data_IF_270252224336
#
_entry.id   IF_270252224336
#
_cell.length_a   1.000
_cell.length_b   1.000
_cell.length_c   1.000
_cell.angle_alpha   90.00
_cell.angle_beta   90.00
_cell.angle_gamma   90.00
#
_symmetry.space_group_name_H-M   'P 1'
#
loop_
_entity.id
_entity.type
_entity.pdbx_description
1 polymer ?
#
# COMPACT_ATOMS: atom_id res chain seq x y z
N UNK A 1 27.88 -62.35 37.17
CA UNK A 1 26.76 -62.82 37.51
C UNK A 1 25.57 -62.57 36.35
N UNK A 2 25.08 -63.64 36.05
CA UNK A 2 24.15 -63.40 34.72
C UNK A 2 22.81 -62.55 34.64
N UNK A 3 22.52 -62.56 33.12
CA UNK A 3 22.40 -62.70 32.00
C UNK A 3 20.67 -63.24 32.38
N UNK A 4 19.73 -61.76 31.85
CA UNK A 4 18.97 -62.72 30.64
C UNK A 4 18.82 -61.67 29.63
N UNK A 5 19.12 -61.72 28.01
CA UNK A 5 18.15 -61.07 27.22
C UNK A 5 17.35 -62.16 26.60
N UNK A 6 16.23 -61.32 25.83
CA UNK A 6 15.36 -62.48 24.78
C UNK A 6 15.94 -61.87 23.67
N UNK A 7 16.26 -63.03 22.65
CA UNK A 7 16.15 -63.04 21.35
C UNK A 7 15.29 -63.15 20.63
N UNK A 8 14.08 -63.14 19.16
CA UNK A 8 14.91 -63.61 18.18
C UNK A 8 13.50 -62.82 16.96
N UNK A 9 13.80 -62.51 15.97
CA UNK A 9 14.25 -62.91 14.59
C UNK A 9 12.79 -63.80 14.11
N UNK A 10 12.64 -63.22 12.71
CA UNK A 10 12.22 -63.95 11.12
C UNK A 10 12.57 -63.05 10.27
N UNK A 11 12.83 -63.54 9.30
CA UNK A 11 13.25 -63.03 7.96
C UNK A 11 13.02 -63.97 6.72
N UNK A 12 11.90 -64.01 5.90
CA UNK A 12 12.02 -64.90 4.70
C UNK A 12 10.90 -64.78 4.00
N UNK A 13 10.92 -65.13 2.65
CA UNK A 13 11.50 -64.56 1.54
C UNK A 13 10.45 -64.90 -0.12
N UNK A 14 10.84 -63.97 -0.81
CA UNK A 14 10.11 -64.44 -2.57
C UNK A 14 9.67 -65.54 -2.37
N UNK A 15 8.22 -65.24 -3.45
CA UNK A 15 7.96 -65.79 -4.73
C UNK A 15 7.46 -65.55 -5.68
N UNK A 16 7.42 -65.73 -6.88
CA UNK A 16 7.56 -65.08 -8.24
C UNK A 16 6.04 -65.89 -9.23
N UNK A 17 5.80 -64.83 -9.67
CA UNK A 17 4.66 -64.82 -10.88
C UNK A 17 3.41 -65.34 -10.57
N UNK A 18 2.33 -64.81 -10.97
CA UNK A 18 1.34 -64.81 -12.14
C UNK A 18 0.63 -63.58 -12.81
N UNK A 19 0.65 -63.92 -14.12
CA UNK A 19 0.13 -62.78 -15.47
C UNK A 19 -1.74 -62.57 -15.20
N UNK A 20 -1.56 -61.25 -14.91
CA UNK A 20 -2.88 -61.20 -15.61
C UNK A 20 -3.27 -59.40 -16.66
N UNK A 21 -3.19 -59.69 -17.84
CA UNK A 21 -2.87 -59.15 -18.85
C UNK A 21 -3.98 -57.83 -18.44
N UNK A 22 -4.04 -55.94 -18.73
CA UNK A 22 -5.00 -55.50 -18.70
C UNK A 22 -4.33 -54.47 -20.09
N UNK A 23 -5.37 -54.49 -20.89
CA UNK A 23 -4.47 -53.86 -22.21
C UNK A 23 -5.37 -52.33 -21.56
N UNK A 24 -4.37 -51.24 -21.73
CA UNK A 24 -4.71 -50.27 -22.09
C UNK A 24 -4.56 -49.50 -23.10
N UNK A 25 -5.74 -49.07 -23.90
CA UNK A 25 -5.45 -48.75 -25.25
C UNK A 25 -5.48 -46.92 -24.94
N UNK A 26 -4.17 -46.50 -25.46
CA UNK A 26 -3.64 -45.16 -25.41
C UNK A 26 -4.84 -44.72 -26.45
N UNK A 27 -5.69 -43.81 -26.55
CA UNK A 27 -6.21 -43.16 -27.44
C UNK A 27 -5.34 -41.50 -27.64
N UNK A 28 -4.66 -41.81 -28.97
CA UNK A 28 -3.75 -40.59 -29.30
C UNK A 28 -5.09 -39.64 -29.81
N UNK A 29 -5.13 -38.77 -29.76
CA UNK A 29 -5.73 -37.47 -30.02
C UNK A 29 -5.19 -36.60 -30.83
N UNK A 30 -5.34 -36.64 -31.91
CA UNK A 30 -4.46 -35.99 -32.81
C UNK A 30 -4.77 -34.29 -33.20
N UNK A 31 -4.10 -33.74 -32.26
CA UNK A 31 -4.35 -32.04 -32.86
C UNK A 31 -3.63 -31.79 -34.36
N UNK A 32 -4.67 -31.61 -34.93
CA UNK A 32 -4.75 -31.08 -35.97
C UNK A 32 -4.31 -29.77 -36.45
N UNK A 33 -2.94 -28.86 -36.30
CA UNK A 33 -2.50 -27.63 -36.31
C UNK A 33 -2.95 -27.27 -37.98
N UNK A 34 -4.35 -25.88 -37.70
CA UNK A 34 -3.61 -25.09 -39.25
C UNK A 34 -2.54 -24.59 -39.58
N UNK A 35 -2.76 -24.80 -40.54
CA UNK A 35 -1.44 -23.90 -41.58
C UNK A 35 -1.15 -22.55 -41.77
N UNK A 36 -0.63 -21.98 -41.60
CA UNK A 36 0.10 -20.84 -41.51
C UNK A 36 -0.55 -19.78 -42.58
N UNK A 37 -1.81 -18.89 -42.27
CA UNK A 37 -2.26 -18.26 -43.77
C UNK A 37 -1.42 -16.90 -43.61
N UNK A 38 -1.30 -16.86 -45.29
CA UNK A 38 -0.65 -15.82 -45.94
C UNK A 38 -1.03 -14.59 -45.50
N UNK A 39 -0.75 -13.44 -44.91
CA UNK A 39 -1.23 -12.29 -44.68
C UNK A 39 -0.67 -11.04 -45.88
N UNK A 40 -1.56 -10.90 -46.29
CA UNK A 40 -1.77 -10.13 -47.84
C UNK A 40 -1.43 -8.84 -46.96
N UNK A 41 -0.58 -8.60 -47.16
CA UNK A 41 0.35 -6.71 -47.16
C UNK A 41 -0.90 -5.65 -47.87
N UNK A 42 -1.88 -5.10 -47.42
CA UNK A 42 -2.00 -3.77 -47.86
C UNK A 42 -1.72 -2.83 -47.85
N UNK A 43 -1.46 -1.90 -48.22
CA UNK A 43 -0.43 -0.60 -48.79
C UNK A 43 -1.85 0.42 -48.51
N UNK A 44 -1.73 1.51 -47.32
CA UNK A 44 -2.76 2.74 -47.26
C UNK A 44 -2.51 3.27 -48.84
N UNK A 45 -3.59 3.39 -49.90
CA UNK A 45 -4.10 3.65 -50.85
C UNK A 45 -4.11 5.87 -50.24
N UNK A 46 -3.53 6.99 -50.31
CA UNK A 46 -3.87 8.14 -49.58
C UNK A 46 -4.98 8.61 -50.46
N UNK A 47 -6.22 8.56 -50.44
CA UNK A 47 -7.43 9.28 -50.81
C UNK A 47 -7.20 11.05 -51.02
N UNK A 48 -7.45 11.42 -52.65
CA UNK A 48 -7.55 12.57 -52.93
C UNK A 48 -8.36 13.75 -52.23
N UNK A 49 -8.49 14.61 -51.89
CA UNK A 49 -9.40 16.24 -51.26
C UNK A 49 -10.38 16.53 -52.36
N UNK A 50 -11.72 16.31 -52.23
CA UNK A 50 -13.08 16.76 -53.34
C UNK A 50 -12.55 18.16 -53.52
N UNK A 51 -13.37 18.31 -54.68
CA UNK A 51 -13.28 20.10 -55.12
C UNK A 51 -14.11 21.04 -54.58
N UNK A 52 -14.60 22.36 -54.62
CA UNK A 52 -15.08 22.99 -54.67
C UNK A 52 -16.21 23.48 -53.64
N UNK A 53 -16.71 24.62 -53.27
CA UNK A 53 -16.08 25.99 -53.02
C UNK A 53 -17.44 26.54 -52.34
N UNK A 54 -17.07 27.57 -51.42
CA UNK A 54 -17.96 29.23 -51.13
C UNK A 54 -16.71 29.65 -50.36
N UNK A 55 -16.90 31.07 -51.22
CA UNK A 55 -16.05 32.24 -50.85
C UNK A 55 -16.99 32.85 -49.88
N UNK A 56 -17.26 33.33 -48.63
CA UNK A 56 -17.89 34.12 -47.95
C UNK A 56 -17.26 35.37 -47.31
N UNK A 57 -16.83 36.33 -47.73
CA UNK A 57 -16.38 37.94 -47.31
C UNK A 57 -16.88 37.89 -46.16
N UNK A 58 -15.54 38.36 -45.31
CA UNK A 58 -16.27 38.92 -43.86
C UNK A 58 -17.06 40.55 -43.93
N UNK A 59 -17.87 40.52 -43.11
CA UNK A 59 -18.14 41.76 -42.83
C UNK A 59 -17.37 41.98 -41.79
N UNK A 60 -17.19 44.07 -41.70
CA UNK A 60 -16.13 43.91 -40.82
C UNK A 60 -17.08 43.79 -39.21
N UNK A 61 -16.05 43.29 -38.56
CA UNK A 61 -16.82 42.99 -37.22
C UNK A 61 -16.67 44.35 -35.99
N UNK A 62 -17.46 45.05 -35.38
CA UNK A 62 -17.94 46.12 -34.22
C UNK A 62 -16.71 45.89 -33.57
N UNK A 63 -15.06 46.64 -33.69
CA UNK A 63 -14.91 46.17 -32.37
C UNK A 63 -15.21 47.01 -31.21
N UNK A 64 -15.49 45.56 -29.94
CA UNK A 64 -15.93 45.66 -28.80
C UNK A 64 -14.88 45.75 -28.35
N UNK A 65 -14.38 46.89 -27.48
CA UNK A 65 -13.87 47.76 -26.47
C UNK A 65 -13.03 46.29 -25.01
N UNK A 66 -11.93 45.47 -25.37
CA UNK A 66 -11.59 44.49 -24.49
C UNK A 66 -11.41 44.78 -23.09
N UNK A 67 -11.92 44.87 -22.44
CA UNK A 67 -11.67 45.44 -20.91
C UNK A 67 -10.38 44.24 -20.69
N UNK A 68 -9.23 44.20 -20.17
CA UNK A 68 -8.76 42.97 -20.17
C UNK A 68 -9.24 42.86 -18.43
N UNK A 69 -8.93 41.74 -18.55
CA UNK A 69 -9.39 40.36 -17.38
C UNK A 69 -9.15 41.10 -16.30
N UNK A 70 -9.66 41.54 -14.95
CA UNK A 70 -8.91 41.76 -13.71
C UNK A 70 -8.29 40.34 -13.19
N UNK A 71 -7.19 40.46 -13.41
CA UNK A 71 -6.19 39.61 -12.45
C UNK A 71 -6.93 39.07 -11.29
N UNK A 72 -7.64 37.99 -11.09
CA UNK A 72 -7.83 37.42 -10.22
C UNK A 72 -6.70 36.86 -9.47
N UNK A 73 -6.30 37.60 -7.99
CA UNK A 73 -5.36 37.20 -7.49
C UNK A 73 -5.47 35.51 -7.50
N UNK A 74 -4.45 34.68 -7.50
CA UNK A 74 -4.07 33.40 -7.23
C UNK A 74 -4.73 33.44 -5.74
N UNK A 75 -5.54 31.98 -6.01
CA UNK A 75 -5.76 31.89 -4.86
C UNK A 75 -4.81 31.34 -3.77
N UNK A 76 -5.01 31.86 -2.52
CA UNK A 76 -4.21 31.77 -1.61
C UNK A 76 -3.45 29.99 -1.09
N UNK A 77 -2.90 29.59 -1.71
CA UNK A 77 -2.16 27.93 -1.42
C UNK A 77 -2.60 28.07 0.29
N UNK A 78 -3.77 26.71 0.55
CA UNK A 78 -4.05 26.64 2.23
C UNK A 78 -2.66 26.55 2.72
N UNK A 79 -3.00 26.78 4.16
CA UNK A 79 -1.38 26.93 4.95
C UNK A 79 -1.97 26.61 5.97
N UNK A 80 -1.93 25.22 6.51
CA UNK A 80 -2.86 24.47 7.87
C UNK A 80 -2.05 25.27 8.83
N UNK A 81 -0.92 25.79 8.84
CA UNK A 81 -0.35 26.84 9.96
C UNK A 81 -1.50 28.06 10.30
N UNK A 82 -1.99 28.73 8.83
CA UNK A 82 -2.74 30.04 8.82
C UNK A 82 -4.35 29.63 8.98
N UNK A 83 -4.98 28.57 8.49
CA UNK A 83 -6.33 28.48 8.47
C UNK A 83 -6.03 26.92 9.02
N UNK A 84 -7.69 26.88 9.79
CA UNK A 84 -7.16 25.34 10.71
C UNK A 84 -7.30 24.09 10.58
N UNK A 85 -7.48 23.79 8.87
CA UNK A 85 -6.94 22.48 8.11
C UNK A 85 -7.11 22.79 6.40
N UNK A 86 -6.51 22.24 5.63
CA UNK A 86 -6.57 22.14 4.60
C UNK A 86 -6.63 20.70 3.80
N UNK A 87 -7.85 20.74 2.70
CA UNK A 87 -8.63 19.54 2.30
C UNK A 87 -7.22 19.63 0.60
N UNK A 88 -6.32 18.66 0.43
CA UNK A 88 -5.80 18.32 -0.99
C UNK A 88 -5.82 17.38 -1.84
N UNK A 89 -4.84 17.36 -3.01
CA UNK A 89 -4.99 16.14 -3.13
C UNK A 89 -3.56 15.35 -2.52
N UNK A 90 -3.84 14.19 -1.92
CA UNK A 90 -2.39 13.44 -1.92
C UNK A 90 -2.12 12.59 -2.57
N UNK A 91 -0.58 11.94 -2.00
CA UNK A 91 0.12 11.74 -3.04
C UNK A 91 -0.49 10.51 -4.04
N UNK A 92 -1.22 9.42 -2.57
CA UNK A 92 -1.99 8.24 -3.39
C UNK A 92 -1.88 7.71 -4.37
N UNK A 93 -0.54 7.13 -4.74
CA UNK A 93 0.00 6.51 -6.08
C UNK A 93 -0.43 4.53 -6.14
N UNK A 94 -0.47 4.45 -5.02
CA UNK A 94 -0.33 2.65 -4.39
C UNK A 94 -1.95 2.31 -4.33
N UNK A 95 -2.33 1.35 -4.69
CA UNK A 95 -3.72 0.42 -4.83
C UNK A 95 -3.16 -0.54 -3.35
N UNK A 96 -4.00 -1.09 -2.69
CA UNK A 96 -3.64 -1.92 -1.20
C UNK A 96 -3.17 -2.90 -1.78
N UNK A 97 -2.61 -3.61 -1.38
CA UNK A 97 -1.48 -4.84 -1.16
C UNK A 97 -2.61 -6.25 -1.42
N UNK A 98 -3.65 -5.97 -0.28
CA UNK A 98 -4.52 -7.22 -0.40
C UNK A 98 -5.77 -6.34 -0.71
N UNK A 99 -6.71 -7.40 -1.64
CA UNK A 99 -7.91 -7.00 -2.32
C UNK A 99 -8.69 -7.71 -1.97
N UNK A 100 -10.35 -7.18 -1.76
CA UNK A 100 -11.58 -7.80 -1.08
C UNK A 100 -11.11 -9.26 -1.93
N UNK A 101 -12.10 -10.40 -1.39
CA UNK A 101 -12.75 -10.05 -0.18
C UNK A 101 -12.14 -10.01 1.17
N UNK A 102 -10.90 -10.24 0.80
CA UNK A 102 -10.00 -10.22 1.98
C UNK A 102 -9.46 -9.08 3.17
N UNK A 103 -9.19 -8.84 3.50
CA UNK A 103 -8.98 -7.49 4.69
C UNK A 103 -8.06 -6.88 4.37
N UNK A 104 -8.32 -6.12 3.76
CA UNK A 104 -7.55 -4.67 2.61
C UNK A 104 -7.83 -3.72 3.56
N UNK A 105 -7.94 -3.79 4.63
CA UNK A 105 -7.90 -2.41 5.90
C UNK A 105 -6.34 -2.65 6.26
N UNK A 106 -5.81 -1.43 6.80
CA UNK A 106 -4.06 -1.80 7.77
C UNK A 106 -5.32 -1.82 9.34
N UNK A 107 -3.93 -2.64 10.04
CA UNK A 107 -4.37 -2.53 11.19
C UNK A 107 -4.41 -1.16 12.19
N UNK A 108 -5.24 -0.85 12.60
CA UNK A 108 -5.70 0.47 13.33
C UNK A 108 -4.72 0.41 14.53
N UNK A 109 -4.75 -0.78 15.04
CA UNK A 109 -4.03 -1.20 16.63
C UNK A 109 -2.20 -1.80 16.76
N UNK A 110 -2.05 -1.12 15.12
CA UNK A 110 -0.11 -1.28 15.09
C UNK A 110 0.06 -0.56 13.97
N UNK A 111 -0.08 0.86 13.87
CA UNK A 111 0.29 1.92 13.00
C UNK A 111 1.55 1.99 12.85
N UNK A 112 2.42 2.74 11.65
CA UNK A 112 3.56 3.26 11.27
C UNK A 112 3.72 4.08 12.09
N UNK A 113 5.25 4.04 13.05
CA UNK A 113 5.84 4.64 13.92
C UNK A 113 5.24 3.92 15.75
N UNK A 114 4.80 3.32 15.69
CA UNK A 114 4.16 2.57 16.92
C UNK A 114 4.80 2.01 17.41
N UNK A 115 5.11 2.29 18.72
CA UNK A 115 6.05 1.60 19.76
C UNK A 115 5.17 0.72 20.50
N UNK A 116 3.51 0.79 20.58
CA UNK A 116 2.69 -0.46 21.42
C UNK A 116 2.94 0.10 22.46
N UNK A 117 3.26 1.64 23.01
CA UNK A 117 3.07 1.95 24.29
C UNK A 117 4.59 1.55 25.14
N UNK A 118 5.71 1.67 24.02
CA UNK A 118 7.06 1.47 24.51
C UNK A 118 7.28 -0.43 24.70
N UNK A 119 6.57 -0.78 24.03
CA UNK A 119 6.49 -2.54 24.24
C UNK A 119 7.60 -2.89 23.01
N UNK A 120 8.14 -2.32 22.02
CA UNK A 120 8.28 -2.87 20.57
C UNK A 120 9.37 -2.01 20.13
N UNK A 121 10.10 -1.76 19.29
CA UNK A 121 10.71 -1.46 18.70
C UNK A 121 9.55 -0.41 17.67
N UNK A 122 9.58 0.84 17.48
CA UNK A 122 8.93 1.53 16.71
C UNK A 122 8.01 0.92 14.78
N UNK A 123 6.94 1.22 14.65
CA UNK A 123 6.66 -0.21 13.78
C UNK A 123 7.20 1.39 11.90
N UNK A 124 7.66 -0.02 11.30
CA UNK A 124 8.62 0.85 10.26
C UNK A 124 7.23 0.57 8.75
N UNK A 125 6.21 0.00 8.99
CA UNK A 125 4.75 0.46 8.34
C UNK A 125 4.08 0.03 8.65
N UNK A 126 2.82 -0.76 8.13
CA UNK A 126 1.46 -1.14 8.71
C UNK A 126 1.49 -2.43 8.28
N UNK A 127 0.30 -3.11 9.02
CA UNK A 127 0.38 -4.69 9.23
C UNK A 127 -1.36 -4.59 8.59
N UNK A 128 -1.44 -5.81 7.10
CA UNK A 128 -3.16 -6.12 6.83
C UNK A 128 -2.87 -8.19 7.54
N UNK A 129 -4.00 -7.67 8.72
CA UNK A 129 -4.20 -9.16 9.10
C UNK A 129 -5.07 -10.22 8.16
N UNK A 130 -4.96 -11.44 7.49
CA UNK A 130 -5.41 -11.80 6.95
C UNK A 130 -5.01 -13.24 6.81
N UNK A 131 -5.94 -14.39 6.99
CA UNK A 131 -5.47 -15.75 6.88
C UNK A 131 -4.52 -16.34 5.91
N UNK A 132 -3.47 -17.02 6.73
CA UNK A 132 -2.69 -17.74 5.66
C UNK A 132 -2.71 -18.24 4.19
N UNK A 133 -1.56 -17.69 3.44
CA UNK A 133 -2.13 -18.05 2.14
C UNK A 133 -3.18 -17.17 1.04
N UNK A 134 -3.70 -16.15 2.15
CA UNK A 134 -3.97 -15.06 1.03
C UNK A 134 -3.30 -14.12 0.13
N UNK A 135 -3.81 -14.00 -1.07
CA UNK A 135 -3.10 -13.35 -2.20
C UNK A 135 -2.15 -12.19 -1.68
N UNK A 136 -1.10 -11.70 -1.74
CA UNK A 136 -0.72 -10.73 -1.91
C UNK A 136 -0.22 -10.19 -3.51
N UNK A 137 -0.85 -8.30 -3.21
CA UNK A 137 -0.28 -8.53 -4.84
C UNK A 137 0.28 -7.07 -5.09
N UNK A 138 1.09 -6.71 -5.53
CA UNK A 138 1.98 -5.74 -6.16
C UNK A 138 1.21 -4.15 -5.88
N UNK A 139 1.40 -3.14 -5.03
CA UNK A 139 0.46 -2.14 -4.75
C UNK A 139 0.76 -1.08 -6.42
N UNK A 140 1.69 -1.22 -6.72
CA UNK A 140 2.02 -0.49 -7.93
C UNK A 140 2.77 -1.12 -8.75
N UNK A 141 2.85 -0.90 -10.49
CA UNK A 141 3.77 -1.20 -11.21
C UNK A 141 5.29 -0.72 -10.92
N UNK A 142 6.18 -1.94 -11.60
CA UNK A 142 7.57 -1.44 -11.10
C UNK A 142 8.58 -2.96 -11.29
N UNK A 143 9.93 -2.57 -10.65
CA UNK A 143 10.53 -4.04 -11.29
C UNK A 143 10.93 -4.59 -9.60
N UNK A 144 10.84 -5.94 -9.49
CA UNK A 144 11.12 -6.64 -8.49
C UNK A 144 12.71 -6.84 -7.67
N UNK A 145 12.86 -6.02 -7.03
CA UNK A 145 14.74 -5.73 -7.02
C UNK A 145 15.30 -6.53 -5.33
N UNK A 146 14.16 -6.96 -5.24
CA UNK A 146 14.44 -8.32 -3.97
C UNK A 146 13.51 -9.08 -3.99
N UNK A 147 13.44 -10.69 -3.75
CA UNK A 147 12.51 -11.85 -4.00
C UNK A 147 13.18 -13.00 -3.03
N UNK A 148 13.45 -13.17 -1.85
CA UNK A 148 13.68 -14.16 -1.22
C UNK A 148 13.97 -14.13 0.73
N UNK A 149 14.44 -15.10 1.23
CA UNK A 149 14.42 -14.77 2.78
C UNK A 149 15.34 -13.80 3.34
N UNK A 150 14.96 -12.62 3.98
CA UNK A 150 15.60 -11.28 4.46
C UNK A 150 17.02 -11.91 5.13
N UNK A 151 16.94 -13.22 5.26
CA UNK A 151 18.75 -13.56 5.79
C UNK A 151 19.66 -13.25 5.03
N UNK A 152 19.23 -13.27 3.46
CA UNK A 152 20.04 -13.30 2.38
C UNK A 152 20.53 -12.07 2.16
N UNK A 153 19.60 -10.60 2.47
CA UNK A 153 20.14 -9.71 2.46
C UNK A 153 20.06 -8.80 3.49
N UNK A 154 20.32 -8.08 4.29
CA UNK A 154 20.48 -6.86 5.50
C UNK A 154 19.21 -6.02 5.26
N UNK A 155 18.03 -6.45 5.47
CA UNK A 155 16.65 -5.57 5.02
C UNK A 155 16.37 -4.34 6.03
N UNK A 156 16.85 -5.18 7.37
CA UNK A 156 16.75 -4.61 8.73
C UNK A 156 18.14 -4.63 9.79
N UNK A 157 17.90 -4.06 10.75
CA UNK A 157 18.99 -4.44 11.90
C UNK A 157 19.47 -5.18 12.24
N UNK A 158 18.11 -6.57 12.63
CA UNK A 158 17.78 -8.02 13.16
C UNK A 158 17.82 -9.33 12.10
N UNK A 159 18.32 -10.09 12.36
CA UNK A 159 18.38 -11.45 11.98
C UNK A 159 16.76 -11.98 11.69
N UNK A 160 16.50 -12.46 10.36
CA UNK A 160 15.34 -13.33 10.31
C UNK A 160 14.16 -12.36 10.49
N UNK A 161 14.27 -11.21 10.51
CA UNK A 161 13.35 -10.18 11.00
C UNK A 161 11.56 -10.35 9.98
N UNK A 162 11.98 -9.94 9.04
CA UNK A 162 10.75 -9.62 7.60
C UNK A 162 10.32 -11.37 7.51
N UNK A 163 11.60 -12.83 7.29
CA UNK A 163 11.36 -13.35 6.65
C UNK A 163 11.09 -14.05 5.32
N UNK A 164 10.83 -14.46 4.68
CA UNK A 164 10.35 -14.47 3.10
C UNK A 164 9.95 -12.57 2.52
N UNK A 165 10.79 -12.28 1.92
CA UNK A 165 10.45 -10.49 1.38
C UNK A 165 10.68 -10.40 0.00
N UNK A 166 9.42 -9.58 -0.59
CA UNK A 166 9.44 -9.49 -1.85
C UNK A 166 9.89 -7.56 -1.45
N UNK A 167 10.29 -6.99 -2.55
CA UNK A 167 10.47 -5.63 -2.50
C UNK A 167 10.59 -5.43 -4.20
N UNK A 168 9.60 -3.60 -4.30
CA UNK A 168 9.61 -3.73 -5.49
C UNK A 168 10.02 -2.13 -5.50
N UNK A 169 10.85 -1.61 -6.56
CA UNK A 169 11.45 -0.65 -7.09
C UNK A 169 9.88 0.39 -7.87
N UNK A 170 9.74 1.56 -7.57
CA UNK A 170 8.78 1.89 -8.06
C UNK A 170 9.68 3.20 -8.97
N UNK A 171 8.67 4.24 -9.83
CA UNK A 171 9.22 5.70 -9.70
C UNK A 171 9.46 6.26 -9.01
N UNK A 172 10.83 7.67 -9.14
CA UNK A 172 11.14 8.49 -7.98
C UNK A 172 11.78 7.94 -7.18
N UNK A 173 12.91 6.95 -6.92
CA UNK A 173 13.41 6.25 -6.04
C UNK A 173 12.52 5.85 -4.81
N UNK A 174 11.39 5.54 -4.95
CA UNK A 174 10.62 4.75 -3.89
C UNK A 174 10.25 3.39 -4.03
N UNK A 175 10.21 2.40 -2.84
CA UNK A 175 9.72 1.20 -3.35
C UNK A 175 8.84 0.57 -2.13
N UNK A 176 8.41 -0.34 -2.13
CA UNK A 176 7.27 -1.25 -1.78
C UNK A 176 8.52 -2.41 -1.04
N UNK A 177 7.84 -2.47 0.44
CA UNK A 177 8.37 -3.78 0.78
C UNK A 177 7.20 -4.64 1.18
N UNK A 178 7.45 -6.57 0.94
CA UNK A 178 5.85 -7.14 1.06
C UNK A 178 6.69 -8.33 2.47
N UNK A 179 6.17 -8.18 3.53
CA UNK A 179 6.96 -8.97 4.24
C UNK A 179 6.16 -10.23 5.02
N UNK A 180 6.60 -10.98 5.79
CA UNK A 180 6.19 -12.27 6.15
C UNK A 180 5.56 -13.17 5.43
N UNK A 181 5.28 -13.32 4.43
CA UNK A 181 5.16 -14.04 3.44
C UNK A 181 5.07 -15.69 3.41
N UNK A 182 4.19 -16.57 3.14
CA UNK A 182 4.22 -17.87 3.48
C UNK A 182 5.25 -18.52 2.08
N UNK A 183 4.92 -18.00 0.88
CA UNK A 183 5.49 -18.41 -0.48
C UNK A 183 5.57 -16.92 -1.12
N UNK A 184 6.71 -17.10 -2.11
CA UNK A 184 7.32 -15.71 -3.05
C UNK A 184 6.97 -16.31 -4.61
N UNK A 185 6.05 -15.86 -5.28
CA UNK A 185 5.84 -15.97 -6.57
C UNK A 185 6.07 -15.22 -7.72
N UNK A 186 7.22 -14.64 -7.50
CA UNK A 186 8.15 -13.80 -8.34
C UNK A 186 9.71 -13.63 -7.98
N UNK A 187 10.64 -12.86 -8.95
CA UNK A 187 11.66 -13.33 -9.26
C UNK A 187 12.35 -12.09 -8.87
N UNK A 188 13.34 -11.80 -8.26
CA UNK A 188 14.27 -10.88 -8.82
C UNK A 188 14.62 -10.22 -10.28
N UNK A 189 14.05 -9.34 -10.46
CA UNK A 189 14.83 -8.50 -12.06
C UNK A 189 13.14 -8.52 -12.77
N UNK A 190 11.85 -9.41 -11.93
CA UNK A 190 10.82 -9.30 -12.84
C UNK A 190 9.83 -8.06 -12.71
N UNK A 191 9.60 -7.73 -14.02
CA UNK A 191 8.60 -6.33 -14.15
C UNK A 191 6.95 -7.22 -13.66
N UNK A 192 6.72 -5.98 -12.50
CA UNK A 192 5.30 -6.18 -12.40
C UNK A 192 4.43 -5.34 -12.53
N UNK A 193 3.29 -5.47 -13.12
CA UNK A 193 1.97 -4.53 -12.64
C UNK A 193 1.38 -4.13 -11.21
N UNK A 194 0.87 -3.22 -11.48
CA UNK A 194 -0.20 -2.81 -10.17
C UNK A 194 -1.17 -4.08 -10.33
N UNK A 195 -1.25 -4.99 -8.92
CA UNK A 195 -2.40 -5.99 -8.97
C UNK A 195 -1.91 -7.86 -9.55
N UNK A 196 -0.67 -7.48 -9.71
CA UNK A 196 -0.24 -9.23 -10.34
C UNK A 196 0.06 -9.51 -8.30
N UNK A 197 0.26 -10.96 -8.81
CA UNK A 197 0.10 -11.82 -7.71
C UNK A 197 1.77 -12.01 -6.95
N UNK A 198 1.97 -11.26 -5.95
CA UNK A 198 3.47 -11.17 -6.14
C UNK A 198 4.06 -12.75 -4.75
N UNK A 199 3.04 -12.84 -4.08
CA UNK A 199 3.62 -14.05 -2.79
C UNK A 199 2.29 -14.43 -1.82
N UNK A 200 2.26 -14.61 -0.98
CA UNK A 200 0.86 -15.53 -0.33
C UNK A 200 1.23 -14.56 1.24
N UNK A 201 0.40 -14.38 1.96
CA UNK A 201 0.13 -14.00 3.65
C UNK A 201 0.77 -15.01 4.00
N UNK A 202 1.56 -15.34 5.18
CA UNK A 202 2.16 -15.90 5.81
C UNK A 202 2.27 -15.60 7.25
N UNK A 203 3.29 -15.99 8.04
CA UNK A 203 4.02 -16.02 9.04
C UNK A 203 5.34 -16.40 9.29
N UNK A 204 6.18 -16.02 8.07
CA UNK A 204 7.64 -16.27 8.60
C UNK A 204 8.86 -15.42 9.39
N UNK A 205 9.80 -15.38 9.84
CA UNK A 205 10.38 -14.54 10.34
C UNK A 205 10.18 -14.24 11.16
N UNK A 206 10.08 -12.98 12.03
CA UNK A 206 9.45 -12.85 13.48
C UNK A 206 7.94 -12.54 13.66
N UNK A 207 6.84 -12.60 12.50
CA UNK A 207 5.46 -12.62 12.89
C UNK A 207 5.34 -13.52 13.92
N UNK A 208 4.25 -13.03 14.94
CA UNK A 208 3.24 -13.63 15.64
C UNK A 208 2.03 -14.51 15.33
N UNK A 209 1.83 -14.45 13.87
CA UNK A 209 0.12 -14.57 13.47
C UNK A 209 0.14 -14.20 12.17
N UNK A 210 -0.56 -14.60 11.19
CA UNK A 210 -0.80 -14.57 10.00
C UNK A 210 -1.03 -12.99 9.24
N UNK A 211 0.06 -12.56 8.78
CA UNK A 211 -0.17 -10.98 8.56
C UNK A 211 0.61 -10.49 7.39
N UNK A 212 0.20 -9.79 6.56
CA UNK A 212 1.07 -8.97 5.42
C UNK A 212 1.69 -7.71 6.06
N UNK A 213 3.00 -7.56 6.54
CA UNK A 213 3.81 -6.35 6.91
C UNK A 213 4.27 -5.76 5.80
N UNK A 214 3.86 -4.68 5.56
CA UNK A 214 3.64 -3.70 4.28
C UNK A 214 4.84 -2.16 4.09
N UNK A 215 5.61 -1.92 3.49
CA UNK A 215 7.12 -0.47 3.91
C UNK A 215 6.46 0.07 2.67
N UNK A 216 6.66 1.30 3.04
CA UNK A 216 6.98 2.43 1.47
C UNK A 216 8.16 2.66 2.35
N UNK A 217 9.76 2.70 0.98
CA UNK A 217 10.49 3.41 1.57
C UNK A 217 10.96 4.60 0.47
N UNK A 218 11.27 5.53 0.52
CA UNK A 218 12.01 6.64 -0.06
C UNK A 218 13.49 6.65 -0.25
N UNK A 219 14.22 6.78 -1.22
CA UNK A 219 15.69 6.77 -1.27
C UNK A 219 16.15 6.44 -2.74
N UNK A 220 17.73 6.27 -2.27
CA UNK A 220 18.55 5.66 -3.40
C UNK A 220 18.82 3.72 -3.45
N UNK A 221 18.47 3.88 -1.81
CA UNK A 221 18.99 2.62 -1.24
C UNK A 221 17.46 1.49 -0.61
N UNK A 222 16.87 1.03 -0.90
CA UNK A 222 15.53 -0.46 -1.13
C UNK A 222 16.21 -0.80 0.20
N UNK A 223 17.77 -1.18 0.97
CA UNK A 223 17.76 -1.73 2.07
C UNK A 223 18.55 -0.74 3.24
N UNK A 224 18.22 0.33 2.91
CA UNK A 224 17.93 1.34 3.93
C UNK A 224 16.60 1.49 4.89
N UNK A 225 16.51 0.47 6.04
CA UNK A 225 15.18 0.85 7.13
C UNK A 225 15.02 1.58 7.71
N UNK A 226 15.91 2.71 7.78
CA UNK A 226 15.20 3.92 8.05
C UNK A 226 14.64 4.92 7.37
N UNK A 227 14.33 5.01 6.02
CA UNK A 227 14.21 5.43 4.66
C UNK A 227 12.55 5.52 4.69
N UNK A 228 11.54 4.78 5.69
CA UNK A 228 10.45 4.38 5.53
C UNK A 228 9.44 5.79 5.58
N UNK A 229 8.64 5.49 4.99
CA UNK A 229 7.54 6.38 5.18
C UNK A 229 6.40 5.69 5.75
N UNK A 230 5.24 6.92 5.70
CA UNK A 230 3.94 5.81 6.25
C UNK A 230 2.98 5.42 5.14
N UNK A 231 3.41 4.56 5.43
CA UNK A 231 2.46 3.83 3.92
C UNK A 231 0.85 4.21 3.95
N UNK A 232 0.33 4.43 4.70
CA UNK A 232 -1.12 5.15 4.12
C UNK A 232 -0.78 6.73 4.03
N UNK A 233 0.12 7.61 3.79
CA UNK A 233 -0.08 8.73 2.26
C UNK A 233 -0.12 8.50 1.20
N UNK A 234 0.83 7.11 0.94
CA UNK A 234 0.75 6.19 -0.21
C UNK A 234 -0.57 5.25 -0.75
N UNK A 235 -1.17 4.90 0.20
CA UNK A 235 -2.25 4.07 0.02
C UNK A 235 -3.56 4.51 -0.81
N UNK A 236 -3.82 4.47 -1.87
CA UNK A 236 -5.28 5.01 -2.82
C UNK A 236 -6.26 4.97 -0.97
N UNK A 237 -6.95 5.90 -0.73
CA UNK A 237 -8.46 5.68 0.23
C UNK A 237 -9.36 4.89 -0.90
N UNK A 238 -9.95 4.36 0.14
CA UNK A 238 -11.29 3.49 -0.50
C UNK A 238 -12.23 4.45 -1.09
N UNK A 239 -13.18 4.09 -2.24
CA UNK A 239 -14.29 4.55 -2.45
C UNK A 239 -15.27 5.22 -1.12
N UNK A 240 -15.63 6.36 -0.88
CA UNK A 240 -16.59 6.85 -0.09
C UNK A 240 -15.45 7.18 1.50
N UNK A 241 -14.18 7.47 1.04
CA UNK A 241 -13.09 7.79 2.03
C UNK A 241 -11.88 8.49 1.61
N UNK A 242 -11.38 9.04 2.87
CA UNK A 242 -10.46 9.86 2.66
C UNK A 242 -9.35 9.79 3.65
N UNK A 243 -8.08 10.46 3.51
CA UNK A 243 -7.30 10.34 4.67
C UNK A 243 -7.18 11.80 5.41
N UNK A 244 -6.62 11.36 6.71
CA UNK A 244 -5.97 12.87 7.60
C UNK A 244 -4.70 12.30 8.08
N UNK A 245 -3.93 13.74 7.73
CA UNK A 245 -2.30 13.99 8.50
C UNK A 245 -2.99 14.89 9.53
N UNK A 246 -2.02 14.45 10.63
CA UNK A 246 -1.97 15.31 12.09
C UNK A 246 -0.43 15.88 12.02
N UNK A 247 -0.29 16.42 12.38
CA UNK A 247 1.11 17.53 12.71
C UNK A 247 1.03 18.26 13.99
N UNK A 248 1.98 18.23 14.79
CA UNK A 248 2.21 18.54 15.93
C UNK A 248 3.42 19.82 15.93
N UNK A 249 3.07 21.37 15.99
CA UNK A 249 4.53 21.89 15.62
C UNK A 249 4.42 22.28 17.11
N UNK A 250 5.96 23.37 17.84
CA UNK A 250 6.82 22.97 17.19
C UNK A 250 7.54 21.52 17.53
N UNK A 251 8.71 21.32 16.20
CA UNK A 251 9.17 19.73 16.89
C UNK A 251 9.64 19.57 18.31
N UNK A 252 10.62 20.78 18.79
CA UNK A 252 10.91 20.75 19.93
C UNK A 252 10.23 20.41 21.39
N UNK A 253 9.00 20.70 21.22
CA UNK A 253 7.51 20.10 21.94
C UNK A 253 6.98 19.55 21.82
N UNK A 254 7.66 17.80 20.43
CA UNK A 254 6.64 17.04 20.26
C UNK A 254 7.12 16.13 21.67
N UNK A 255 5.90 16.06 22.53
CA UNK A 255 5.29 14.61 23.21
C UNK A 255 5.21 13.34 22.26
N UNK A 256 6.29 12.72 22.32
CA UNK A 256 6.46 11.50 21.17
C UNK A 256 5.15 10.41 21.92
N UNK A 257 4.61 9.58 20.64
CA UNK A 257 4.13 8.28 21.24
C UNK A 257 2.35 9.59 22.47
N UNK A 258 2.04 11.15 22.30
CA UNK A 258 1.66 11.48 22.29
C UNK A 258 -0.51 10.77 22.29
N UNK A 259 -0.76 10.77 22.88
CA UNK A 259 -2.75 10.01 22.56
C UNK A 259 -3.35 11.05 22.25
N UNK A 260 -3.66 10.23 20.96
CA UNK A 260 -4.77 11.40 20.40
C UNK A 260 -6.17 10.82 19.99
N UNK A 261 -6.91 11.11 19.88
CA UNK A 261 -8.52 10.85 19.94
C UNK A 261 -9.19 11.57 18.46
N UNK A 262 -9.45 10.75 17.77
CA UNK A 262 -9.98 11.31 16.43
C UNK A 262 -11.47 10.38 16.20
N UNK A 263 -12.92 11.92 16.99
CA UNK A 263 -14.19 11.32 17.17
C UNK A 263 -14.28 11.51 15.39
N UNK A 264 -15.34 10.47 15.17
CA UNK A 264 -16.42 10.80 13.83
C UNK A 264 -18.21 10.77 14.04
N UNK A 265 -18.57 12.28 13.66
CA UNK A 265 -19.79 12.31 13.99
C UNK A 265 -20.62 12.42 12.71
N UNK A 266 -21.94 11.99 13.21
CA UNK A 266 -22.67 11.77 12.00
C UNK A 266 -23.39 12.95 11.46
N UNK A 267 -23.74 12.88 9.97
CA UNK A 267 -23.94 14.14 9.07
C UNK A 267 -24.99 15.46 9.87
N UNK A 268 -25.97 14.71 10.19
CA UNK A 268 -27.06 15.72 10.50
C UNK A 268 -26.86 16.28 12.28
N UNK A 269 -25.81 16.27 12.94
CA UNK A 269 -25.79 16.24 14.72
C UNK A 269 -24.75 16.11 15.31
N UNK A 270 -24.11 16.23 16.27
CA UNK A 270 -23.26 15.74 17.46
C UNK A 270 -23.02 14.52 17.91
N UNK A 271 -24.12 13.34 17.18
CA UNK A 271 -24.07 12.21 17.40
C UNK A 271 -22.40 11.51 16.74
N UNK A 272 -21.51 11.38 18.22
CA UNK A 272 -20.58 9.99 18.17
C UNK A 272 -21.23 9.13 16.95
N UNK A 273 -20.58 8.45 16.40
CA UNK A 273 -20.50 7.60 15.08
C UNK A 273 -19.16 6.61 15.45
N UNK A 274 -18.15 6.74 15.59
CA UNK A 274 -16.97 6.37 16.15
C UNK A 274 -15.95 7.32 16.72
N UNK A 275 -14.75 6.61 17.68
CA UNK A 275 -13.92 6.90 18.50
C UNK A 275 -12.42 6.11 18.13
N UNK A 276 -11.44 7.00 17.01
CA UNK A 276 -10.06 6.46 16.61
C UNK A 276 -9.51 6.79 18.00
N UNK A 277 -8.46 5.71 18.81
CA UNK A 277 -7.45 6.06 19.57
C UNK A 277 -6.31 5.26 19.06
N UNK A 278 -5.68 6.85 18.83
CA UNK A 278 -4.40 6.74 18.49
C UNK A 278 -3.09 7.18 18.69
N UNK A 279 -2.10 7.32 18.91
CA UNK A 279 -0.69 8.03 19.54
C UNK A 279 0.09 8.40 17.99
N UNK A 280 0.63 9.50 18.47
CA UNK A 280 1.70 10.44 17.78
C UNK A 280 2.59 9.31 17.12
N UNK A 281 3.52 9.75 16.45
CA UNK A 281 4.86 8.55 16.04
C UNK A 281 5.83 8.39 17.40
N UNK A 282 6.66 7.81 17.53
CA UNK A 282 7.88 7.67 18.26
C UNK A 282 9.10 8.61 18.08
N UNK A 283 9.54 8.75 18.87
CA UNK A 283 10.74 9.36 18.36
C UNK A 283 11.60 9.36 17.02
N UNK A 284 12.42 9.95 16.38
CA UNK A 284 12.65 9.54 14.71
C UNK A 284 12.12 8.89 13.86
N UNK A 285 10.98 9.16 13.98
CA UNK A 285 9.80 9.19 12.92
C UNK A 285 9.31 10.39 11.94
N UNK A 286 9.81 11.51 12.42
CA UNK A 286 9.35 12.84 12.14
C UNK A 286 9.29 12.97 10.05
N UNK A 287 9.45 11.89 9.43
CA UNK A 287 9.32 12.07 8.17
C UNK A 287 8.15 12.90 7.88
N UNK A 288 8.54 13.74 6.55
CA UNK A 288 7.53 14.77 6.04
C UNK A 288 6.71 15.32 6.71
N UNK A 289 7.46 15.72 7.97
CA UNK A 289 6.49 16.34 9.23
C UNK A 289 5.36 16.02 10.20
N UNK A 290 4.66 14.69 9.46
CA UNK A 290 3.53 14.23 10.13
C UNK A 290 3.50 13.77 11.50
N UNK A 291 2.64 13.48 12.17
CA UNK A 291 2.87 13.03 13.87
C UNK A 291 1.67 11.77 13.45
N UNK A 292 0.70 12.11 12.87
CA UNK A 292 -0.13 10.83 12.69
C UNK A 292 -1.02 10.43 11.36
N UNK A 293 -1.02 9.76 10.60
CA UNK A 293 -2.15 9.04 9.73
C UNK A 293 -3.33 8.45 9.96
N UNK A 294 -4.26 8.37 9.06
CA UNK A 294 -5.25 7.67 9.29
C UNK A 294 -6.03 8.05 7.85
N UNK A 295 -5.56 6.55 6.94
CA UNK A 295 -6.33 6.51 5.77
C UNK A 295 -7.62 6.02 5.68
N UNK A 296 -8.61 5.82 4.83
CA UNK A 296 -9.94 4.91 4.74
C UNK A 296 -10.60 5.38 5.79
N UNK A 297 -11.01 6.80 6.34
CA UNK A 297 -11.80 7.41 6.93
C UNK A 297 -12.83 7.88 6.27
N UNK A 298 -14.23 6.99 6.43
CA UNK A 298 -15.34 7.20 5.86
C UNK A 298 -15.55 8.80 5.57
N UNK A 299 -16.09 9.21 4.37
CA UNK A 299 -16.43 10.78 4.39
C UNK A 299 -17.23 11.38 5.79
N UNK A 300 -16.75 12.66 5.79
CA UNK A 300 -17.87 13.29 6.49
C UNK A 300 -16.95 14.32 7.90
N UNK A 301 -17.30 14.40 9.32
CA UNK A 301 -17.14 15.20 10.27
C UNK A 301 -16.48 14.96 11.31
N UNK A 302 -15.12 15.15 11.69
CA UNK A 302 -14.23 14.91 12.84
C UNK A 302 -14.01 15.71 13.84
N UNK A 303 -13.66 15.19 14.83
CA UNK A 303 -12.62 16.35 16.05
C UNK A 303 -11.39 15.28 16.40
N UNK A 304 -10.54 15.92 16.37
CA UNK A 304 -8.88 15.70 16.42
C UNK A 304 -9.15 16.26 17.92
N UNK A 305 -8.62 15.37 18.78
CA UNK A 305 -8.07 15.92 20.75
C UNK A 305 -7.12 15.13 21.27
N UNK A 306 -6.54 15.50 22.03
CA UNK A 306 -5.30 15.51 22.90
C UNK A 306 -5.20 16.68 23.49
N UNK A 307 -4.17 16.49 24.27
CA UNK A 307 -3.81 17.08 26.19
C UNK A 307 -2.87 17.49 25.05
N UNK A 308 -2.00 18.87 25.91
CA UNK A 308 -0.44 19.18 25.90
C UNK A 308 0.11 19.97 27.28
N UNK A 309 0.90 20.19 27.28
CA UNK A 309 1.91 21.25 28.63
C UNK A 309 0.82 21.82 29.24
N UNK A 310 -0.11 22.59 28.19
CA UNK A 310 -1.23 24.15 28.37
C UNK A 310 -2.35 23.79 28.15
N UNK A 311 -2.75 22.22 28.24
CA UNK A 311 -4.51 21.64 28.08
C UNK A 311 -4.91 21.21 26.97
N UNK A 312 -6.19 20.62 27.36
CA UNK A 312 -6.53 20.31 25.39
C UNK A 312 -6.62 21.21 24.59
N UNK A 313 -6.11 20.21 23.90
CA UNK A 313 -6.23 20.70 22.05
C UNK A 313 -7.40 20.30 21.18
N UNK A 314 -8.03 20.49 20.83
CA UNK A 314 -9.25 20.36 20.02
C UNK A 314 -9.73 21.00 18.59
N UNK A 315 -9.79 20.28 17.63
CA UNK A 315 -10.09 20.85 16.26
C UNK A 315 -10.90 20.24 15.10
N UNK A 316 -12.09 20.57 14.86
CA UNK A 316 -13.00 20.07 13.95
C UNK A 316 -12.67 19.64 12.52
N UNK A 317 -12.67 18.96 11.70
CA UNK A 317 -12.05 18.56 10.55
C UNK A 317 -13.11 18.24 9.56
N UNK A 318 -12.94 18.20 8.24
CA UNK A 318 -13.80 17.42 7.18
C UNK A 318 -12.82 16.65 6.44
N UNK A 319 -13.87 15.36 6.02
CA UNK A 319 -12.94 14.25 5.25
C UNK A 319 -13.33 14.40 4.11
N UNK A 320 -12.98 14.30 3.20
CA UNK A 320 -13.28 14.34 1.75
C UNK A 320 -13.15 13.03 1.14
N UNK A 321 -14.07 12.50 -0.02
CA UNK A 321 -13.87 11.52 -0.71
C UNK A 321 -12.49 11.88 -1.80
N UNK A 322 -11.34 10.41 -1.45
CA UNK A 322 -9.73 10.59 -2.22
C UNK A 322 -9.10 11.91 -2.02
N UNK A 323 -9.44 12.47 -0.85
CA UNK A 323 -8.27 13.40 -0.42
C UNK A 323 -8.00 13.42 0.66
N UNK A 324 -7.20 13.88 0.81
CA UNK A 324 -5.79 14.32 2.26
C UNK A 324 -6.29 15.37 2.67
N UNK A 325 -6.77 15.10 4.09
CA UNK A 325 -7.02 16.40 4.79
C UNK A 325 -5.91 16.47 5.89
N UNK A 326 -4.84 17.51 5.64
CA UNK A 326 -4.15 17.87 6.60
C UNK A 326 -4.42 19.08 7.91
N UNK A 327 -4.13 18.53 9.19
CA UNK A 327 -3.85 19.48 10.14
C UNK A 327 -2.45 19.91 11.24
N UNK A 328 -2.55 21.26 11.39
CA UNK A 328 -1.06 21.32 12.06
C UNK A 328 -1.85 22.06 13.34
N UNK A 329 -1.33 21.53 14.72
CA UNK A 329 -1.93 22.07 15.68
C UNK A 329 -0.21 22.63 16.13
N UNK A 330 0.03 24.08 16.19
CA UNK A 330 1.14 24.72 16.60
C UNK A 330 0.88 24.65 18.48
N UNK A 331 1.83 24.09 19.31
CA UNK A 331 1.57 24.21 20.44
C UNK A 331 2.82 25.15 21.37
N UNK A 332 2.78 25.28 22.34
CA UNK A 332 3.70 26.30 23.24
C UNK A 332 4.04 25.62 24.35
#
# INVERSE_FOLDING_TARGET
>A
MNLIRFCSCCKMERIMRSFILACVVVFVSSCNFPAPQNAVTKTPTLAAPPPWAETHTPAPASTKTVVPPTQTAAPIPCDPLIVDYCIREGYFVFQRPILPPNNAEADITYLYASTQNGKRDPHHGVEFQNAFGTPVHAAGDGLVVFADADKTAKLSPWTNFYGNVVVIQHANATYTLYAHLSNILVVLGQEVNAGDVIGNVGMSGGATGPHLHFEVRMGGDYTDYFSTQNPELWLLPRQGTGALSITVHPLEERNYERPIVVTRYAQNGDEVVFVYYIASYASGFEHNREDAVLNNLPVGRYKIAFNDSSGLRERFVWIEQGKLTEVVFDIK
#
